data_IF_711310064681
#
_entry.id   IF_711310064681
#
_cell.length_a   1.000
_cell.length_b   1.000
_cell.length_c   1.000
_cell.angle_alpha   90.00
_cell.angle_beta   90.00
_cell.angle_gamma   90.00
#
_symmetry.space_group_name_H-M   'P 1'
#
loop_
_entity.id
_entity.type
_entity.pdbx_description
1 polymer ?
#
# COMPACT_ATOMS: atom_id res chain seq x y z
N UNK A 1 5.57 8.88 -1.98
CA UNK A 1 5.32 7.05 -2.11
C UNK A 1 6.27 6.87 -2.13
N UNK A 2 7.31 6.39 -3.68
CA UNK A 2 8.27 5.90 -4.21
C UNK A 2 8.79 6.07 -3.50
N UNK A 3 9.61 7.12 -3.01
CA UNK A 3 10.75 7.76 -2.54
C UNK A 3 10.27 6.72 -1.57
N UNK A 4 10.18 6.19 -0.38
CA UNK A 4 10.14 5.38 0.62
C UNK A 4 10.07 3.89 0.04
N UNK A 5 9.95 3.45 -1.23
CA UNK A 5 10.00 2.34 -1.18
C UNK A 5 11.73 2.00 -1.85
N UNK A 6 11.68 2.95 -2.57
CA UNK A 6 13.20 3.50 -3.00
C UNK A 6 14.51 2.81 -1.88
N UNK A 7 13.82 4.18 -0.94
CA UNK A 7 14.66 3.99 0.63
C UNK A 7 15.17 2.64 0.94
N UNK A 8 13.53 1.99 1.26
CA UNK A 8 14.21 0.72 1.44
C UNK A 8 14.45 -0.25 1.01
N UNK A 9 14.30 -0.43 -0.25
CA UNK A 9 14.89 -0.78 -1.09
C UNK A 9 16.70 -0.85 -1.24
N UNK A 10 17.22 0.41 -0.77
CA UNK A 10 18.52 0.85 -0.60
C UNK A 10 19.35 0.03 0.32
N UNK A 11 18.34 0.00 1.29
CA UNK A 11 18.61 -0.71 3.02
C UNK A 11 19.56 -2.07 3.05
N UNK A 12 18.96 -2.70 1.65
CA UNK A 12 19.17 -4.18 1.33
C UNK A 12 20.16 -4.27 0.25
N UNK A 13 19.96 -3.75 -0.84
CA UNK A 13 20.42 -3.59 -2.23
C UNK A 13 21.39 -3.03 -2.66
N UNK A 14 21.89 -3.50 -3.79
CA UNK A 14 23.02 -2.00 -4.30
C UNK A 14 22.07 -1.20 -4.75
N UNK A 15 22.42 0.11 -5.34
CA UNK A 15 21.87 0.70 -6.05
C UNK A 15 21.18 0.34 -7.43
N UNK A 16 22.05 -0.14 -8.21
CA UNK A 16 21.21 -0.71 -9.40
C UNK A 16 20.02 -1.78 -9.50
N UNK A 17 20.25 -3.01 -8.09
CA UNK A 17 19.42 -3.56 -7.79
C UNK A 17 18.13 -3.29 -7.55
N UNK A 18 17.93 -2.02 -6.03
CA UNK A 18 17.36 -0.91 -5.66
C UNK A 18 16.21 -0.09 -6.84
N UNK A 19 16.91 0.02 -8.03
CA UNK A 19 16.31 0.77 -8.89
C UNK A 19 15.41 -0.95 -9.54
N UNK A 20 15.81 -1.43 -10.07
CA UNK A 20 15.21 -2.96 -10.51
C UNK A 20 14.37 -3.40 -9.68
N UNK A 21 14.04 -3.04 -8.76
CA UNK A 21 13.26 -3.39 -7.80
C UNK A 21 12.23 -2.40 -7.66
N UNK A 22 12.11 -1.39 -8.03
CA UNK A 22 11.24 -0.43 -7.98
C UNK A 22 10.59 -0.39 -9.32
N UNK A 23 11.25 -0.80 -9.96
CA UNK A 23 10.76 -0.60 -11.18
C UNK A 23 9.98 -2.06 -11.22
N UNK A 24 10.38 -2.72 -10.54
CA UNK A 24 9.37 -3.96 -10.75
C UNK A 24 8.12 -4.20 -10.25
N UNK A 25 8.51 -3.42 -8.67
CA UNK A 25 7.05 -2.89 -8.20
C UNK A 25 5.78 -2.11 -8.75
N UNK A 26 6.66 -1.16 -9.60
CA UNK A 26 5.70 -0.40 -10.23
C UNK A 26 4.94 -0.94 -11.66
N UNK A 27 5.66 -1.67 -12.21
CA UNK A 27 5.04 -1.83 -13.81
C UNK A 27 4.97 -3.17 -13.90
N UNK A 28 4.98 -3.92 -12.90
CA UNK A 28 4.89 -5.85 -12.81
C UNK A 28 3.99 -6.16 -11.58
N UNK A 29 4.14 -5.53 -10.54
CA UNK A 29 3.46 -5.99 -9.10
C UNK A 29 2.74 -5.56 -9.21
N UNK A 30 2.55 -4.14 -8.81
CA UNK A 30 1.41 -3.32 -9.02
C UNK A 30 0.31 -2.91 -9.85
N UNK A 31 -0.96 -3.06 -9.51
CA UNK A 31 -2.15 -2.71 -11.01
C UNK A 31 -1.34 -1.53 -11.63
N UNK A 32 -1.86 -1.89 -13.32
CA UNK A 32 -1.37 -0.67 -14.20
C UNK A 32 -1.99 0.69 -13.65
N UNK A 33 -0.98 1.45 -13.86
CA UNK A 33 -1.56 3.22 -13.79
C UNK A 33 -1.99 3.43 -12.04
N UNK A 34 -1.70 2.17 -11.43
CA UNK A 34 -1.26 2.20 -9.98
C UNK A 34 -1.30 4.04 -9.29
N UNK A 35 0.19 4.16 -9.60
CA UNK A 35 0.60 5.61 -9.28
C UNK A 35 0.66 6.51 -9.96
N UNK A 36 -0.14 6.70 -11.20
CA UNK A 36 -0.76 7.39 -12.15
C UNK A 36 -1.16 8.85 -11.18
N UNK A 37 -1.43 10.14 -12.19
CA UNK A 37 -2.10 11.05 -11.42
C UNK A 37 -3.25 11.19 -11.19
N UNK A 38 -3.56 10.43 -11.61
CA UNK A 38 -5.64 10.41 -10.92
C UNK A 38 -5.71 9.20 -9.87
N UNK A 39 -4.64 8.47 -9.60
CA UNK A 39 -4.60 7.29 -8.44
C UNK A 39 -5.86 6.51 -8.71
N UNK A 40 -5.93 5.86 -10.23
CA UNK A 40 -7.67 5.65 -10.08
C UNK A 40 -7.59 3.84 -9.79
N UNK A 41 -6.59 3.36 -10.19
CA UNK A 41 -6.32 2.29 -9.47
C UNK A 41 -6.07 1.85 -8.27
N UNK A 42 -5.25 2.99 -7.92
CA UNK A 42 -5.14 2.69 -6.09
C UNK A 42 -6.48 3.08 -5.47
N UNK A 43 -7.43 3.85 -5.51
CA UNK A 43 -8.69 4.07 -5.47
C UNK A 43 -9.49 3.27 -5.62
N UNK A 44 -9.57 2.05 -6.16
CA UNK A 44 -9.87 0.75 -6.81
C UNK A 44 -9.81 -0.58 -5.45
N UNK A 45 -8.66 0.27 -5.50
CA UNK A 45 -8.23 -0.88 -4.31
C UNK A 45 -9.02 -0.55 -2.82
N UNK A 46 -8.91 0.79 -2.79
CA UNK A 46 -9.94 1.02 -1.36
C UNK A 46 -11.10 0.60 -1.30
N UNK A 47 -11.76 0.94 -2.33
CA UNK A 47 -13.16 0.54 -2.42
C UNK A 47 -12.96 -0.92 -2.46
N UNK A 48 -12.03 -2.04 -2.80
CA UNK A 48 -11.88 -3.34 -2.31
C UNK A 48 -12.11 -3.56 -0.67
N UNK A 49 -10.88 -3.14 -0.35
CA UNK A 49 -11.12 -2.74 1.01
C UNK A 49 -11.91 -2.49 1.97
N UNK A 50 -12.78 -1.52 1.79
CA UNK A 50 -14.22 -1.42 1.61
C UNK A 50 -15.53 -2.34 2.10
N UNK A 51 -15.56 -3.04 0.96
CA UNK A 51 -16.62 -4.08 0.53
C UNK A 51 -15.35 -5.14 1.67
N UNK A 52 -14.54 -5.83 1.60
CA UNK A 52 -13.90 -6.60 2.42
C UNK A 52 -14.12 -6.46 4.09
N UNK A 53 -14.42 -4.75 4.60
CA UNK A 53 -14.77 -4.44 6.11
C UNK A 53 -15.94 -5.15 5.95
N UNK A 54 -16.97 -4.32 5.20
CA UNK A 54 -18.24 -4.51 5.50
C UNK A 54 -18.12 -6.45 5.51
N UNK A 55 -18.09 -6.95 4.64
CA UNK A 55 -17.89 -8.57 4.93
C UNK A 55 -17.21 -9.14 6.17
N UNK A 56 -16.10 -9.17 6.06
CA UNK A 56 -14.98 -9.49 7.64
C UNK A 56 -15.68 -8.79 8.96
N UNK A 57 -16.03 -7.63 8.76
CA UNK A 57 -15.74 -6.74 10.03
C UNK A 57 -16.89 -5.57 9.79
N UNK A 58 -18.07 -5.66 9.75
CA UNK A 58 -19.39 -5.14 9.86
C UNK A 58 -19.22 -4.46 11.48
N UNK A 59 -19.18 -4.78 11.94
CA UNK A 59 -19.39 -4.46 13.50
C UNK A 59 -18.01 -3.10 13.25
N UNK A 60 -17.14 -2.70 13.02
CA UNK A 60 -15.46 -1.85 12.95
C UNK A 60 -16.48 -0.73 11.61
N UNK A 61 -16.36 -1.82 10.49
CA UNK A 61 -17.13 -0.40 9.34
C UNK A 61 -18.53 0.01 9.87
N UNK A 62 -19.46 -0.63 10.23
CA UNK A 62 -20.65 0.27 10.87
C UNK A 62 -19.90 1.42 12.07
N UNK A 63 -19.34 1.20 12.56
CA UNK A 63 -18.85 2.01 13.86
C UNK A 63 -18.00 3.28 13.28
N UNK A 64 -17.08 3.01 12.30
CA UNK A 64 -16.12 4.07 11.77
C UNK A 64 -17.20 5.21 10.52
N UNK A 65 -18.58 4.36 9.75
CA UNK A 65 -19.65 4.94 9.07
C UNK A 65 -20.59 5.88 9.71
N UNK A 66 -20.76 5.04 11.11
CA UNK A 66 -21.58 6.15 12.27
C UNK A 66 -20.79 7.45 12.45
N UNK A 67 -19.43 7.45 12.47
CA UNK A 67 -18.28 9.01 12.98
C UNK A 67 -18.07 9.60 11.44
N UNK A 68 -18.46 8.93 10.54
CA UNK A 68 -18.06 9.94 9.44
C UNK A 68 -16.53 9.80 9.26
N UNK A 69 -16.25 8.67 9.37
CA UNK A 69 -14.70 8.07 9.42
C UNK A 69 -14.52 7.50 8.06
N UNK A 70 -13.92 7.94 6.81
CA UNK A 70 -13.37 7.06 6.04
C UNK A 70 -12.03 6.41 6.37
N UNK A 71 -12.41 5.26 5.57
CA UNK A 71 -10.88 4.04 5.90
C UNK A 71 -10.17 4.52 5.31
N UNK A 72 -9.92 4.92 3.51
CA UNK A 72 -9.45 5.65 2.86
C UNK A 72 -8.57 6.89 3.13
N UNK A 73 -8.48 7.70 3.98
CA UNK A 73 -8.03 8.60 4.65
C UNK A 73 -6.74 8.22 5.34
N UNK A 74 -6.75 6.88 6.41
CA UNK A 74 -5.16 6.16 6.55
C UNK A 74 -4.92 5.20 5.60
N UNK A 75 -5.87 4.22 5.07
CA UNK A 75 -5.88 3.37 4.47
C UNK A 75 -4.97 3.56 3.01
N UNK A 76 -5.26 4.23 2.31
CA UNK A 76 -4.76 4.92 0.93
C UNK A 76 -3.21 4.98 0.88
N UNK A 77 -2.39 5.81 1.86
CA UNK A 77 -1.20 5.71 2.16
C UNK A 77 -0.38 4.20 2.36
N UNK A 78 -1.23 3.54 2.81
CA UNK A 78 -0.32 2.26 3.42
C UNK A 78 -0.05 1.45 2.29
N UNK A 79 -1.11 1.42 1.42
CA UNK A 79 -1.15 0.49 -0.17
C UNK A 79 -0.27 1.21 -1.05
N UNK A 80 -0.43 2.79 -0.78
CA UNK A 80 0.43 3.45 -2.44
C UNK A 80 2.28 2.98 -1.30
N UNK A 81 2.51 3.08 -0.65
CA UNK A 81 3.94 2.79 0.04
C UNK A 81 4.22 1.91 0.55
N UNK A 82 3.34 0.57 0.71
CA UNK A 82 3.28 -1.24 0.53
C UNK A 82 3.60 -1.30 1.97
N UNK A 83 3.24 -0.48 2.98
CA UNK A 83 3.12 -0.41 4.66
C UNK A 83 4.23 0.38 5.36
N UNK A 84 5.46 0.90 4.50
CA UNK A 84 6.49 1.42 5.04
C UNK A 84 6.50 2.98 5.62
N UNK A 85 6.91 2.48 6.63
CA UNK A 85 6.59 4.16 7.30
C UNK A 85 5.33 3.91 8.35
N UNK A 86 4.87 3.13 7.86
CA UNK A 86 3.44 3.03 8.39
C UNK A 86 3.29 2.39 9.63
N UNK A 87 4.04 1.27 9.90
CA UNK A 87 4.20 0.05 10.98
C UNK A 87 5.64 -0.33 11.20
N UNK A 88 6.04 -0.91 12.57
CA UNK A 88 6.98 -0.87 12.98
C UNK A 88 7.80 -1.88 11.53
N UNK A 89 9.51 -1.65 11.27
CA UNK A 89 10.23 -2.30 10.44
C UNK A 89 10.11 -3.85 10.21
N UNK A 90 10.02 -4.39 11.77
CA UNK A 90 10.19 -5.66 11.79
C UNK A 90 8.74 -6.46 10.81
N UNK A 91 7.74 -5.54 11.49
CA UNK A 91 6.71 -6.08 10.35
C UNK A 91 6.40 -5.65 9.03
N UNK A 92 6.84 -4.41 8.79
CA UNK A 92 6.46 -4.12 6.96
C UNK A 92 8.20 -5.17 6.01
N UNK A 93 8.88 -5.31 6.99
CA UNK A 93 9.76 -6.30 6.18
C UNK A 93 9.38 -7.81 5.86
N UNK A 94 8.47 -8.09 6.85
CA UNK A 94 7.79 -9.33 6.14
C UNK A 94 6.64 -9.36 5.52
N UNK A 95 5.92 -7.89 5.19
CA UNK A 95 5.04 -7.71 4.58
C UNK A 95 5.78 -7.60 2.87
N UNK A 96 6.71 -7.42 2.99
CA UNK A 96 8.14 -7.26 1.81
C UNK A 96 8.50 -8.59 1.53
N UNK A 97 8.68 -9.70 1.94
CA UNK A 97 9.18 -11.06 1.62
C UNK A 97 8.01 -11.81 1.21
N UNK A 98 6.94 -10.98 1.58
CA UNK A 98 5.15 -11.87 0.67
C UNK A 98 5.04 -10.98 -0.29
N UNK A 99 5.38 -9.66 -0.57
CA UNK A 99 4.67 -8.88 -1.62
C UNK A 99 6.09 -8.92 -2.84
N UNK A 100 7.35 -8.92 -2.99
CA UNK A 100 8.48 -9.51 -3.86
C UNK A 100 8.44 -11.00 -4.13
#
# INVERSE_FOLDING_TARGET
>A
GLNRLAAIALLFMSEEDAFWCLVTVVEYIMPRDYYSRTLEASQVDQRVLKDLMIEKLPRLYAHLESNKVDLSLFTFNWFLTVFVDTIPAETYLYIWDVFL
#
